data_IF_952731944309
#
_entry.id   IF_952731944309
#
_cell.length_a   1.000
_cell.length_b   1.000
_cell.length_c   1.000
_cell.angle_alpha   90.00
_cell.angle_beta   90.00
_cell.angle_gamma   90.00
#
_symmetry.space_group_name_H-M   'P 1'
#
loop_
_entity.id
_entity.type
_entity.pdbx_description
1 polymer ?
#
# COMPACT_ATOMS: atom_id res chain seq x y z
N UNK A 1 26.80 31.28 -21.37
CA UNK A 1 26.53 32.53 -21.19
C UNK A 1 27.69 33.13 -20.24
N UNK A 2 27.32 34.20 -20.18
CA UNK A 2 28.76 35.42 -19.72
C UNK A 2 28.46 35.68 -18.70
N UNK A 3 29.69 35.48 -17.31
CA UNK A 3 29.50 36.33 -16.27
C UNK A 3 29.05 37.42 -15.47
N UNK A 4 29.43 38.20 -17.11
CA UNK A 4 28.21 39.55 -16.57
C UNK A 4 26.97 39.80 -16.74
N UNK A 5 26.56 38.89 -18.05
CA UNK A 5 25.05 39.13 -18.11
C UNK A 5 24.09 38.12 -16.69
N UNK A 6 24.85 37.73 -15.72
CA UNK A 6 24.00 37.03 -15.10
C UNK A 6 24.49 37.80 -13.62
N UNK A 7 25.50 38.47 -13.80
CA UNK A 7 25.47 39.75 -12.49
C UNK A 7 23.99 40.91 -12.59
N UNK A 8 24.29 41.34 -14.14
CA UNK A 8 23.61 42.53 -14.64
C UNK A 8 21.69 41.42 -14.24
N UNK A 9 21.41 40.29 -14.35
CA UNK A 9 20.05 39.78 -14.56
C UNK A 9 19.60 39.26 -13.38
N UNK A 10 20.53 39.09 -12.15
CA UNK A 10 20.39 38.43 -11.10
C UNK A 10 19.30 39.22 -10.10
N UNK A 11 19.23 40.62 -9.76
CA UNK A 11 18.75 41.10 -8.82
C UNK A 11 17.18 41.41 -9.50
N UNK A 12 16.99 41.20 -10.92
CA UNK A 12 15.55 41.44 -11.76
C UNK A 12 15.45 40.23 -11.60
N UNK A 13 15.58 39.24 -12.08
CA UNK A 13 15.29 37.11 -11.61
C UNK A 13 14.63 37.32 -9.91
N UNK A 14 15.88 37.59 -9.20
CA UNK A 14 15.49 37.24 -8.10
C UNK A 14 14.35 38.29 -7.94
N UNK A 15 14.07 39.40 -8.16
CA UNK A 15 12.80 39.89 -7.36
C UNK A 15 11.44 39.59 -8.35
N UNK A 16 11.55 39.54 -9.07
CA UNK A 16 10.69 38.87 -10.64
C UNK A 16 9.78 37.34 -9.73
N UNK A 17 10.92 36.59 -9.55
CA UNK A 17 10.97 35.28 -8.82
C UNK A 17 9.90 35.41 -7.54
N UNK A 18 10.32 36.27 -6.99
CA UNK A 18 9.82 36.26 -5.48
C UNK A 18 8.17 37.19 -5.71
N UNK A 19 8.03 37.65 -6.94
CA UNK A 19 6.63 38.47 -6.68
C UNK A 19 5.90 37.06 -7.05
N UNK A 20 5.95 36.60 -8.28
CA UNK A 20 5.17 35.37 -8.78
C UNK A 20 5.21 34.54 -7.83
N UNK A 21 6.06 34.01 -6.76
CA UNK A 21 5.85 32.63 -6.45
C UNK A 21 4.70 32.91 -5.02
N UNK A 22 4.78 34.22 -4.65
CA UNK A 22 3.47 34.01 -3.97
C UNK A 22 2.16 34.10 -4.26
N UNK A 23 1.64 34.60 -5.57
CA UNK A 23 0.50 33.92 -6.51
C UNK A 23 0.69 32.70 -7.02
N UNK A 24 1.67 31.41 -6.88
CA UNK A 24 1.69 30.61 -7.89
C UNK A 24 1.80 29.48 -6.68
N UNK A 25 2.16 29.61 -5.67
CA UNK A 25 2.60 28.69 -4.75
C UNK A 25 3.56 27.47 -5.25
N UNK A 26 4.56 28.40 -5.71
CA UNK A 26 5.79 27.80 -6.22
C UNK A 26 7.09 28.28 -5.35
N UNK A 27 8.55 27.76 -5.38
CA UNK A 27 9.00 28.31 -4.18
C UNK A 27 9.99 29.61 -5.60
N UNK A 28 10.48 30.52 -4.74
CA UNK A 28 10.97 31.45 -5.79
C UNK A 28 12.26 30.94 -6.15
N UNK A 29 13.11 29.99 -5.44
CA UNK A 29 14.14 29.51 -5.82
C UNK A 29 14.03 29.10 -7.13
N UNK A 30 13.08 27.85 -7.26
CA UNK A 30 12.58 27.00 -8.23
C UNK A 30 12.82 27.82 -9.31
N UNK A 31 12.12 29.24 -9.65
CA UNK A 31 11.38 29.64 -10.58
C UNK A 31 12.47 30.23 -10.95
N UNK A 32 13.93 30.82 -10.55
CA UNK A 32 14.93 31.10 -10.45
C UNK A 32 15.71 30.23 -11.19
N UNK A 33 16.03 29.23 -10.83
CA UNK A 33 16.93 28.13 -11.52
C UNK A 33 16.04 27.62 -12.81
N UNK A 34 15.21 27.64 -12.90
CA UNK A 34 14.82 27.20 -14.12
C UNK A 34 14.67 28.08 -15.09
N UNK A 35 14.60 29.22 -14.87
CA UNK A 35 15.00 30.67 -15.54
C UNK A 35 15.94 30.68 -16.14
N UNK A 36 17.46 30.74 -15.29
CA UNK A 36 18.23 30.55 -15.66
C UNK A 36 18.87 29.32 -16.11
N UNK A 37 18.87 28.32 -15.96
CA UNK A 37 18.67 27.05 -16.98
C UNK A 37 18.24 27.57 -18.52
N UNK A 38 16.77 28.17 -18.51
CA UNK A 38 16.62 28.01 -20.07
C UNK A 38 17.14 29.51 -20.32
N UNK A 39 17.52 30.30 -19.68
CA UNK A 39 18.68 31.46 -20.58
C UNK A 39 20.01 30.74 -20.98
N UNK A 40 20.72 30.11 -20.00
CA UNK A 40 21.82 29.32 -20.64
C UNK A 40 21.54 28.04 -21.74
N UNK A 41 20.49 27.48 -21.73
CA UNK A 41 20.04 26.83 -23.21
C UNK A 41 20.11 27.95 -24.42
N UNK A 42 19.07 29.30 -23.89
CA UNK A 42 18.95 30.09 -24.80
C UNK A 42 20.24 30.39 -25.40
N UNK A 43 21.32 30.90 -24.83
CA UNK A 43 22.38 31.57 -25.45
C UNK A 43 23.01 30.47 -25.87
N UNK A 44 23.25 29.07 -25.56
CA UNK A 44 23.91 28.46 -26.24
C UNK A 44 23.67 27.76 -27.37
N UNK A 45 22.27 28.30 -27.74
CA UNK A 45 21.70 27.65 -29.26
C UNK A 45 21.37 28.66 -29.71
N UNK A 46 20.84 30.10 -29.40
CA UNK A 46 20.76 31.08 -30.23
C UNK A 46 21.22 32.34 -30.07
N UNK A 47 22.54 32.77 -28.96
CA UNK A 47 22.93 33.36 -28.34
C UNK A 47 21.96 34.64 -26.93
N UNK A 48 22.17 35.21 -26.94
CA UNK A 48 21.57 36.51 -25.60
C UNK A 48 20.47 37.12 -26.17
N UNK A 49 19.00 36.84 -25.34
CA UNK A 49 18.23 37.77 -25.95
C UNK A 49 18.52 39.08 -26.61
N UNK A 50 17.43 39.96 -27.50
CA UNK A 50 17.45 41.31 -27.83
C UNK A 50 17.72 42.00 -26.48
N UNK A 51 16.49 41.76 -26.12
CA UNK A 51 16.03 42.46 -24.20
C UNK A 51 15.96 41.15 -23.91
N UNK A 52 17.23 41.13 -22.80
CA UNK A 52 17.16 40.01 -21.61
C UNK A 52 16.15 40.48 -20.95
N UNK A 53 16.07 41.79 -20.41
CA UNK A 53 14.76 41.98 -19.13
C UNK A 53 13.44 41.58 -19.51
N UNK A 54 13.52 41.76 -20.94
CA UNK A 54 11.87 41.60 -20.87
C UNK A 54 11.82 40.31 -21.05
N UNK A 55 12.96 39.01 -21.67
CA UNK A 55 12.62 37.88 -21.95
C UNK A 55 12.45 37.34 -20.51
N UNK A 56 13.55 37.98 -19.70
CA UNK A 56 13.42 37.26 -18.44
C UNK A 56 11.83 37.51 -17.64
N UNK A 57 11.44 38.71 -17.75
CA UNK A 57 9.87 38.87 -16.94
C UNK A 57 9.47 37.98 -17.76
N UNK A 58 9.13 37.47 -18.98
CA UNK A 58 8.30 36.52 -19.73
C UNK A 58 8.44 35.36 -19.70
N UNK A 59 9.72 35.29 -19.01
CA UNK A 59 10.36 33.69 -18.54
C UNK A 59 9.69 33.27 -17.58
N UNK A 60 10.29 33.73 -16.13
CA UNK A 60 9.18 33.95 -14.83
C UNK A 60 7.78 33.88 -14.64
N UNK A 61 6.94 34.37 -15.63
CA UNK A 61 5.73 34.81 -15.57
C UNK A 61 4.76 33.42 -16.14
N UNK A 62 5.94 32.76 -17.47
CA UNK A 62 5.77 31.35 -17.87
C UNK A 62 5.47 30.19 -17.37
N UNK A 63 6.76 30.48 -16.31
CA UNK A 63 7.21 29.69 -15.40
C UNK A 63 6.46 29.45 -14.45
N UNK A 64 5.92 30.42 -13.47
CA UNK A 64 5.01 30.49 -12.93
C UNK A 64 3.56 30.22 -13.30
N UNK A 65 2.71 29.80 -13.91
CA UNK A 65 2.04 29.82 -14.60
C UNK A 65 2.07 27.77 -15.00
N UNK A 66 3.09 27.67 -15.25
CA UNK A 66 3.04 26.58 -15.37
C UNK A 66 3.36 25.45 -13.72
N UNK A 67 3.91 25.72 -13.31
CA UNK A 67 3.80 25.66 -11.92
C UNK A 67 2.46 25.58 -10.68
N UNK A 68 1.78 26.94 -10.87
CA UNK A 68 0.26 26.37 -10.95
C UNK A 68 -0.78 25.68 -11.49
N UNK A 69 -0.55 25.43 -12.88
CA UNK A 69 -1.01 24.45 -13.60
C UNK A 69 -0.46 22.64 -13.20
N UNK A 70 0.53 22.61 -13.24
CA UNK A 70 0.80 21.70 -12.29
C UNK A 70 0.60 21.23 -11.09
N UNK A 71 0.78 22.26 -9.74
CA UNK A 71 0.20 21.84 -8.50
C UNK A 71 -1.76 21.81 -8.50
N UNK A 72 -2.16 22.25 -9.38
CA UNK A 72 -3.49 21.99 -9.78
C UNK A 72 -4.09 20.50 -10.38
N UNK A 73 -2.97 19.92 -10.80
CA UNK A 73 -2.73 18.61 -11.39
C UNK A 73 -2.26 17.42 -10.44
N UNK A 74 -1.79 17.50 -9.96
CA UNK A 74 -0.94 16.94 -8.34
C UNK A 74 -1.83 16.76 -7.19
N UNK A 75 -1.92 15.61 -7.03
CA UNK A 75 -2.27 15.13 -5.77
C UNK A 75 -1.02 14.90 -4.96
N UNK A 76 -1.02 15.83 -3.07
CA UNK A 76 -0.43 15.02 -2.68
C UNK A 76 -0.59 14.03 -1.82
N UNK A 77 0.40 12.96 -1.73
CA UNK A 77 0.58 11.71 -1.63
C UNK A 77 0.01 11.62 0.16
N UNK A 78 -0.57 11.23 0.19
CA UNK A 78 -1.47 10.77 1.32
C UNK A 78 -0.73 9.60 2.43
N UNK A 79 0.15 9.90 2.82
CA UNK A 79 1.34 8.94 3.40
C UNK A 79 1.78 7.30 2.59
N UNK A 80 2.52 7.07 3.31
CA UNK A 80 3.55 5.93 2.73
C UNK A 80 2.70 4.98 2.39
N UNK A 81 2.83 4.12 1.49
CA UNK A 81 1.68 3.02 0.72
C UNK A 81 1.43 2.35 1.74
N UNK A 82 0.88 2.32 2.42
CA UNK A 82 0.28 1.13 3.37
C UNK A 82 0.44 0.16 3.74
N UNK A 83 1.68 -0.28 4.28
CA UNK A 83 1.91 -1.73 4.50
C UNK A 83 0.52 -2.71 4.24
N UNK A 84 0.43 -3.92 3.25
CA UNK A 84 -0.89 -3.84 2.88
C UNK A 84 -1.08 -4.76 3.86
N UNK A 85 -2.17 -4.47 4.74
CA UNK A 85 -2.66 -4.89 6.35
C UNK A 85 -2.91 -6.35 5.86
N UNK A 86 -2.35 -7.63 4.97
CA UNK A 86 -2.70 -8.48 4.93
C UNK A 86 -1.83 -8.85 5.83
N UNK A 87 -2.12 -10.48 6.22
CA UNK A 87 -0.61 -11.11 6.81
C UNK A 87 0.09 -11.10 5.66
N UNK A 88 1.61 -11.01 6.77
CA UNK A 88 2.69 -11.42 5.98
C UNK A 88 2.95 -13.05 5.83
N UNK A 89 4.63 -12.81 5.01
CA UNK A 89 4.74 -14.25 4.63
C UNK A 89 5.00 -15.16 6.12
N UNK A 90 5.14 -15.31 6.90
CA UNK A 90 5.61 -16.19 8.06
C UNK A 90 4.30 -15.99 8.60
N UNK A 91 3.30 -14.83 8.97
CA UNK A 91 1.73 -15.62 9.24
C UNK A 91 1.17 -16.58 8.17
N UNK A 92 1.19 -16.21 7.15
CA UNK A 92 0.88 -17.35 5.92
C UNK A 92 1.32 -18.56 5.98
N UNK A 93 2.62 -18.96 6.28
CA UNK A 93 3.26 -20.10 6.42
C UNK A 93 2.78 -20.89 7.98
N UNK A 94 2.57 -20.13 8.78
CA UNK A 94 2.12 -20.79 10.45
C UNK A 94 1.06 -21.17 9.85
N UNK A 95 0.32 -20.01 9.92
CA UNK A 95 -1.89 -20.76 9.58
C UNK A 95 -1.83 -21.98 8.94
N UNK A 96 -1.22 -22.10 7.44
CA UNK A 96 -0.90 -22.87 6.39
C UNK A 96 -0.66 -24.63 7.24
N UNK A 97 0.63 -24.20 8.21
CA UNK A 97 1.00 -24.90 8.83
C UNK A 97 -0.15 -25.84 10.06
N UNK A 98 -0.63 -24.74 10.84
CA UNK A 98 -1.88 -25.35 11.76
C UNK A 98 -3.12 -26.07 10.85
N UNK A 99 -3.32 -25.43 10.16
CA UNK A 99 -3.91 -26.46 9.12
C UNK A 99 -3.84 -27.55 8.46
N UNK A 100 -2.57 -28.05 7.92
CA UNK A 100 -2.18 -29.20 7.93
C UNK A 100 -2.45 -29.97 9.37
N UNK A 101 -1.72 -29.51 10.31
CA UNK A 101 -2.07 -30.49 11.65
C UNK A 101 -3.48 -30.48 12.14
N UNK A 102 -4.54 -29.51 11.97
CA UNK A 102 -5.28 -29.70 12.01
C UNK A 102 -6.19 -31.08 11.41
N UNK A 103 -5.93 -30.81 10.04
CA UNK A 103 -6.17 -31.89 9.08
C UNK A 103 -5.78 -33.21 8.95
N UNK A 104 -4.53 -33.36 9.55
CA UNK A 104 -3.94 -34.70 10.35
C UNK A 104 -4.78 -35.21 11.98
N UNK A 105 -4.72 -34.36 12.36
CA UNK A 105 -5.60 -34.80 14.07
C UNK A 105 -6.91 -34.75 13.57
N UNK A 106 -7.82 -34.18 12.76
CA UNK A 106 -9.15 -34.91 12.21
C UNK A 106 -8.90 -36.25 11.57
N UNK A 107 -8.41 -36.28 10.62
CA UNK A 107 -8.03 -37.53 10.48
C UNK A 107 -7.98 -39.11 11.22
N UNK A 108 -7.87 -38.48 12.55
CA UNK A 108 -6.95 -39.26 13.67
C UNK A 108 -8.29 -39.94 14.51
N UNK A 109 -9.39 -38.93 14.18
CA UNK A 109 -10.58 -38.80 14.92
C UNK A 109 -11.52 -40.47 14.87
N UNK A 110 -12.03 -41.07 16.32
CA UNK A 110 -12.58 -42.61 15.75
C UNK A 110 -14.10 -42.26 14.85
N UNK A 111 -14.43 -43.50 14.67
CA UNK A 111 -15.87 -43.48 14.11
C UNK A 111 -16.55 -42.42 13.15
N UNK A 112 -17.53 -41.97 13.19
CA UNK A 112 -17.77 -41.00 12.04
C UNK A 112 -17.76 -39.20 12.30
N UNK A 113 -16.33 -38.97 13.31
CA UNK A 113 -16.08 -37.29 14.33
C UNK A 113 -15.20 -37.19 12.90
N UNK A 114 -14.41 -37.79 11.63
CA UNK A 114 -13.61 -36.78 11.06
C UNK A 114 -14.76 -36.11 10.13
N UNK A 115 -15.71 -37.27 9.84
CA UNK A 115 -16.55 -36.48 8.55
C UNK A 115 -17.38 -35.67 9.28
N UNK A 116 -17.72 -35.84 10.27
CA UNK A 116 -18.31 -34.48 10.43
C UNK A 116 -17.49 -33.09 10.69
N UNK A 117 -16.26 -33.57 11.47
CA UNK A 117 -15.47 -32.19 11.24
C UNK A 117 -15.56 -31.63 10.47
N UNK A 118 -15.23 -32.28 9.34
CA UNK A 118 -14.83 -31.81 8.06
C UNK A 118 -15.80 -31.09 7.30
N UNK A 119 -17.02 -31.82 7.04
CA UNK A 119 -18.51 -30.96 6.88
C UNK A 119 -18.27 -29.52 7.54
N UNK A 120 -18.08 -29.60 9.08
CA UNK A 120 -17.92 -27.93 9.90
C UNK A 120 -17.19 -27.02 9.44
N UNK A 121 -16.24 -27.93 8.96
CA UNK A 121 -14.53 -26.86 8.39
C UNK A 121 -15.14 -26.65 6.75
N UNK A 122 -16.08 -27.09 6.02
CA UNK A 122 -16.11 -27.18 4.82
C UNK A 122 -16.39 -25.74 4.43
N UNK A 123 -15.57 -24.92 3.36
CA UNK A 123 -15.67 -23.95 2.79
C UNK A 123 -16.94 -23.43 2.48
N UNK A 124 -18.07 -24.23 2.33
CA UNK A 124 -19.16 -23.95 1.77
C UNK A 124 -20.38 -23.80 2.32
N UNK A 125 -20.09 -23.21 3.90
CA UNK A 125 -21.08 -22.53 4.88
C UNK A 125 -22.45 -23.75 4.98
N UNK A 126 -21.90 -24.60 4.86
CA UNK A 126 -23.22 -26.46 5.12
C UNK A 126 -24.20 -25.77 6.44
N UNK A 127 -25.30 -25.64 6.39
CA UNK A 127 -26.00 -25.23 7.42
C UNK A 127 -26.44 -26.85 8.20
N UNK A 128 -26.49 -26.77 9.32
CA UNK A 128 -27.00 -28.24 10.19
C UNK A 128 -28.09 -29.13 9.71
N UNK A 129 -28.96 -28.91 8.74
CA UNK A 129 -29.27 -29.75 8.55
C UNK A 129 -29.07 -30.24 7.05
N UNK A 130 -28.19 -29.83 6.41
CA UNK A 130 -27.54 -30.20 5.32
C UNK A 130 -26.69 -31.28 6.03
N UNK A 131 -25.60 -31.07 6.66
CA UNK A 131 -24.66 -31.23 7.38
C UNK A 131 -25.31 -33.03 8.16
N UNK A 132 -26.49 -33.00 8.73
CA UNK A 132 -27.15 -33.78 9.27
C UNK A 132 -27.55 -34.62 7.76
N UNK A 133 -28.05 -34.08 6.88
CA UNK A 133 -28.58 -34.84 5.75
C UNK A 133 -27.25 -36.21 4.83
N UNK A 134 -26.41 -35.34 4.67
CA UNK A 134 -25.32 -35.90 4.53
C UNK A 134 -24.50 -36.92 5.59
N UNK A 135 -24.62 -36.82 6.80
CA UNK A 135 -24.24 -37.71 7.52
C UNK A 135 -25.39 -38.78 7.66
N UNK A 136 -26.81 -38.75 7.45
CA UNK A 136 -27.74 -39.46 7.63
C UNK A 136 -28.02 -39.81 9.16
N UNK A 137 -28.13 -38.66 9.78
CA UNK A 137 -28.53 -38.63 11.05
C UNK A 137 -29.49 -37.55 10.99
N UNK A 138 -30.44 -37.61 12.26
CA UNK A 138 -30.85 -36.42 12.64
C UNK A 138 -30.39 -35.27 13.21
N UNK A 139 -31.27 -33.57 12.60
CA UNK A 139 -30.38 -33.03 13.00
C UNK A 139 -30.56 -32.76 14.54
N UNK A 140 -31.32 -33.47 15.55
CA UNK A 140 -31.00 -33.00 17.06
C UNK A 140 -29.97 -33.71 17.40
N UNK A 141 -29.70 -35.24 16.35
CA UNK A 141 -28.22 -35.63 17.19
C UNK A 141 -27.02 -35.00 16.93
N UNK A 142 -27.35 -34.09 15.64
CA UNK A 142 -26.11 -33.34 15.74
C UNK A 142 -25.21 -32.45 16.63
N UNK A 143 -26.04 -31.89 17.32
CA UNK A 143 -25.11 -31.39 18.74
C UNK A 143 -24.30 -31.89 20.01
N UNK A 144 -25.13 -33.40 20.22
CA UNK A 144 -24.15 -33.93 21.08
C UNK A 144 -23.09 -34.60 20.38
N UNK A 145 -23.23 -35.43 19.10
CA UNK A 145 -22.36 -35.53 17.94
C UNK A 145 -20.87 -34.94 18.08
N UNK A 146 -21.15 -33.47 17.54
CA UNK A 146 -20.22 -31.92 17.34
C UNK A 146 -19.72 -31.81 18.88
N UNK A 147 -20.80 -31.89 20.21
CA UNK A 147 -19.67 -32.62 21.30
C UNK A 147 -18.91 -33.22 21.41
N UNK A 148 -18.93 -34.50 21.31
CA UNK A 148 -18.54 -35.78 21.31
C UNK A 148 -16.84 -35.60 20.49
N UNK A 149 -16.92 -35.43 18.96
CA UNK A 149 -16.01 -35.33 18.06
C UNK A 149 -15.24 -34.06 18.79
N UNK A 150 -15.60 -33.05 18.99
CA UNK A 150 -14.78 -32.14 19.43
C UNK A 150 -14.15 -32.39 21.09
N UNK A 151 -14.85 -33.19 21.83
CA UNK A 151 -13.83 -33.31 22.66
C UNK A 151 -13.10 -34.42 22.47
N UNK A 152 -13.12 -35.41 21.48
CA UNK A 152 -12.07 -36.42 20.54
C UNK A 152 -10.48 -35.61 20.08
N UNK A 153 -11.10 -34.24 19.70
CA UNK A 153 -10.11 -33.59 19.02
C UNK A 153 -9.53 -32.88 20.05
N UNK A 154 -9.93 -32.37 20.91
CA UNK A 154 -9.30 -31.40 21.63
C UNK A 154 -8.16 -32.34 22.62
N UNK A 155 -8.31 -33.54 22.74
CA UNK A 155 -7.70 -35.17 23.17
C UNK A 155 -6.42 -35.45 22.72
N UNK A 156 -6.82 -35.56 21.37
CA UNK A 156 -5.48 -35.61 20.25
C UNK A 156 -4.52 -34.56 20.09
N UNK A 157 -5.30 -33.36 20.32
CA UNK A 157 -4.30 -31.44 19.87
C UNK A 157 -3.53 -31.15 21.36
N UNK A 158 -4.28 -32.06 22.33
CA UNK A 158 -3.41 -31.33 23.66
C UNK A 158 -1.72 -31.18 23.50
N UNK A 159 -1.23 -32.66 23.08
CA UNK A 159 0.21 -33.11 23.21
C UNK A 159 0.66 -32.46 22.01
N UNK A 160 0.23 -31.71 20.74
CA UNK A 160 0.94 -30.91 19.84
C UNK A 160 0.69 -29.28 20.27
N UNK A 161 -0.22 -29.12 20.91
CA UNK A 161 -0.53 -27.68 21.27
C UNK A 161 0.74 -27.53 22.21
N UNK A 162 0.86 -28.49 23.28
CA UNK A 162 2.28 -28.46 24.68
C UNK A 162 3.36 -28.18 23.75
N UNK A 163 3.47 -28.95 23.09
CA UNK A 163 4.95 -29.26 22.32
C UNK A 163 5.32 -28.59 21.22
N UNK A 164 4.18 -26.89 21.14
CA UNK A 164 4.48 -25.80 20.64
C UNK A 164 4.58 -24.98 21.42
N UNK A 165 4.10 -24.94 22.52
CA UNK A 165 4.82 -23.65 23.10
C UNK A 165 5.96 -23.71 24.32
N UNK A 166 6.24 -25.01 24.25
CA UNK A 166 7.46 -24.97 24.60
C UNK A 166 9.09 -24.79 23.99
N UNK A 167 8.33 -24.81 22.91
CA UNK A 167 9.89 -24.74 21.79
C UNK A 167 9.27 -22.64 20.94
N UNK A 168 9.02 -22.02 21.99
CA UNK A 168 8.16 -20.38 21.63
C UNK A 168 8.67 -19.81 22.44
#
# INVERSE_FOLDING_TARGET
>A
MTHDLVAALRPLLTAEAAAEAQASGAEPADLEQTVWLRLLERVDSSGPPYDPEDWLRRAVRAEARRSRRRTRTERPYDGEPADDRGPGPEQIALTAARHRALREAVRRLPGRCPRLIEALLSPKDLTYREIAGELGISQGSLGPERSRCLGCLRRLLTPEVAAREVRG
#
